data_IF_953270839796
#
_entry.id   IF_953270839796
#
_cell.length_a   1.000
_cell.length_b   1.000
_cell.length_c   1.000
_cell.angle_alpha   90.00
_cell.angle_beta   90.00
_cell.angle_gamma   90.00
#
_symmetry.space_group_name_H-M   'P 1'
#
loop_
_entity.id
_entity.type
_entity.pdbx_description
1 polymer ?
#
# COMPACT_ATOMS: atom_id res chain seq x y z
N UNK A 1 85.94 22.24 -11.56
CA UNK A 1 86.15 22.83 -10.27
C UNK A 1 85.70 24.57 -10.45
N UNK A 2 85.06 24.80 -9.85
CA UNK A 2 84.54 26.24 -9.90
C UNK A 2 85.95 27.21 -9.51
N UNK A 3 86.07 28.15 -10.58
CA UNK A 3 86.42 29.33 -10.93
C UNK A 3 87.34 29.97 -9.53
N UNK A 4 86.63 29.96 -8.45
CA UNK A 4 86.85 30.41 -6.97
C UNK A 4 87.69 29.71 -6.49
N UNK A 5 87.24 28.17 -6.40
CA UNK A 5 88.02 27.12 -6.00
C UNK A 5 89.22 26.94 -6.32
N UNK A 6 89.53 26.90 -7.84
CA UNK A 6 90.58 27.27 -8.74
C UNK A 6 91.54 28.27 -8.33
N UNK A 7 90.85 29.38 -8.01
CA UNK A 7 92.03 30.53 -7.58
C UNK A 7 92.33 29.91 -6.25
N UNK A 8 91.87 29.48 -4.70
CA UNK A 8 91.75 28.98 -4.07
C UNK A 8 93.15 27.96 -4.16
N UNK A 9 93.16 27.04 -5.06
CA UNK A 9 93.75 25.93 -4.91
C UNK A 9 95.66 26.39 -5.56
N UNK A 10 95.61 27.54 -6.56
CA UNK A 10 96.53 28.13 -6.85
C UNK A 10 96.93 29.37 -5.85
N UNK A 11 96.33 29.85 -4.80
CA UNK A 11 96.75 30.40 -3.93
C UNK A 11 97.82 29.66 -2.96
N UNK A 12 97.12 28.35 -2.42
CA UNK A 12 97.65 27.63 -1.71
C UNK A 12 98.69 26.66 -2.22
N UNK A 13 99.00 26.14 -3.53
CA UNK A 13 100.21 26.04 -4.22
C UNK A 13 101.24 26.75 -4.27
N UNK A 14 101.09 28.69 -4.22
CA UNK A 14 102.35 29.40 -4.21
C UNK A 14 102.89 29.82 -2.80
N UNK A 15 102.38 29.32 -1.47
CA UNK A 15 102.07 30.04 -0.23
C UNK A 15 103.42 29.09 -0.05
N UNK A 16 104.88 30.12 0.27
CA UNK A 16 106.11 29.37 0.77
C UNK A 16 105.77 29.18 2.28
N UNK A 17 104.75 29.48 3.22
CA UNK A 17 105.10 29.17 4.35
C UNK A 17 104.09 27.87 5.16
N UNK A 18 103.83 26.98 4.18
CA UNK A 18 103.17 26.20 4.47
C UNK A 18 103.59 24.91 3.84
N UNK A 19 103.65 23.57 4.59
CA UNK A 19 104.36 22.58 4.74
C UNK A 19 103.72 21.78 3.43
N UNK A 20 104.28 20.78 3.15
CA UNK A 20 104.09 20.04 1.96
C UNK A 20 102.81 19.40 2.07
N UNK A 21 102.48 18.76 3.54
CA UNK A 21 101.83 17.74 4.04
C UNK A 21 100.10 18.70 4.06
N UNK A 22 100.19 19.79 4.57
CA UNK A 22 99.18 20.60 4.58
C UNK A 22 98.56 20.31 3.61
N UNK A 23 99.45 21.25 2.41
CA UNK A 23 98.89 21.54 1.10
C UNK A 23 98.59 20.41 0.12
N UNK A 24 98.56 19.34 0.40
CA UNK A 24 98.28 18.11 -0.05
C UNK A 24 96.64 17.89 1.17
N UNK A 25 96.86 18.13 1.79
CA UNK A 25 95.61 17.97 2.65
C UNK A 25 94.24 18.99 2.13
N UNK A 26 94.56 20.42 2.26
CA UNK A 26 93.67 21.19 2.33
C UNK A 26 93.27 20.68 0.57
N UNK A 27 95.02 20.24 -0.31
CA UNK A 27 93.91 20.68 -1.91
C UNK A 27 93.23 19.14 -2.09
N UNK A 28 93.14 18.27 -1.26
CA UNK A 28 92.23 17.27 -1.27
C UNK A 28 90.95 17.17 -0.31
N UNK A 29 90.82 18.20 0.22
CA UNK A 29 89.70 18.84 0.70
C UNK A 29 88.80 19.89 0.09
N UNK A 30 89.63 20.46 -0.64
CA UNK A 30 89.13 21.36 -1.64
C UNK A 30 88.43 20.95 -2.74
N UNK A 31 89.37 19.65 -3.55
CA UNK A 31 88.68 18.86 -4.40
C UNK A 31 87.17 17.67 -4.07
N UNK A 32 87.22 17.37 -2.43
CA UNK A 32 86.29 16.69 -2.14
C UNK A 32 85.06 18.03 -1.91
N UNK A 33 84.97 18.65 -1.59
CA UNK A 33 84.07 20.07 -1.02
C UNK A 33 83.95 20.74 -3.06
N UNK A 34 84.65 20.34 -4.06
CA UNK A 34 84.11 20.37 -5.20
C UNK A 34 83.03 19.95 -5.93
N UNK A 35 83.47 18.57 -5.55
CA UNK A 35 82.42 17.07 -5.88
C UNK A 35 81.14 17.29 -5.33
N UNK A 36 81.37 17.31 -3.70
CA UNK A 36 80.09 17.70 -3.12
C UNK A 36 78.91 18.47 -4.07
N UNK A 37 79.93 19.88 -4.00
CA UNK A 37 79.04 20.93 -4.72
C UNK A 37 78.22 20.45 -5.99
N UNK A 38 79.56 19.86 -6.88
CA UNK A 38 79.07 19.56 -8.18
C UNK A 38 77.32 18.68 -8.08
N UNK A 39 77.78 17.79 -7.32
CA UNK A 39 76.83 16.72 -6.53
C UNK A 39 75.05 17.16 -6.19
N UNK A 40 75.80 18.43 -5.82
CA UNK A 40 74.72 18.79 -5.34
C UNK A 40 73.99 19.95 -6.03
N UNK A 41 74.60 20.59 -7.17
CA UNK A 41 73.91 21.24 -7.97
C UNK A 41 73.35 20.32 -8.81
N UNK A 42 73.82 19.00 -9.23
CA UNK A 42 73.21 18.22 -10.25
C UNK A 42 71.96 17.84 -9.88
N UNK A 43 71.94 17.58 -8.40
CA UNK A 43 70.79 17.11 -7.64
C UNK A 43 69.72 18.20 -7.55
N UNK A 44 70.01 19.16 -7.16
CA UNK A 44 69.23 20.65 -7.80
C UNK A 44 68.23 20.79 -8.82
N UNK A 45 68.84 20.74 -9.77
CA UNK A 45 68.42 20.74 -11.48
C UNK A 45 68.01 20.04 -11.66
N UNK A 46 68.00 18.36 -10.77
CA UNK A 46 67.09 16.99 -10.82
C UNK A 46 65.96 17.70 -10.64
N UNK A 47 65.93 18.34 -9.04
CA UNK A 47 64.75 18.50 -8.20
C UNK A 47 63.79 19.49 -8.64
N UNK A 48 64.54 20.80 -9.21
CA UNK A 48 63.52 22.14 -10.69
C UNK A 48 63.16 21.13 -11.36
N UNK A 49 63.66 20.53 -12.08
CA UNK A 49 62.96 19.56 -13.38
C UNK A 49 61.55 19.24 -13.16
N UNK A 50 62.08 17.92 -12.23
CA UNK A 50 60.73 17.41 -11.06
C UNK A 50 59.49 17.90 -10.67
N UNK A 51 60.04 19.40 -10.10
CA UNK A 51 59.18 20.15 -9.52
C UNK A 51 58.27 20.90 -10.74
N UNK A 52 58.62 21.25 -11.93
CA UNK A 52 58.56 22.12 -12.99
C UNK A 52 57.20 20.56 -13.69
N UNK A 53 57.97 19.53 -14.03
CA UNK A 53 56.58 18.80 -14.68
C UNK A 53 55.32 18.56 -13.82
N UNK A 54 56.04 17.99 -12.32
CA UNK A 54 54.80 17.73 -11.37
C UNK A 54 53.70 19.04 -11.17
N UNK A 55 54.52 20.40 -11.46
CA UNK A 55 53.58 21.73 -11.41
C UNK A 55 52.54 21.09 -12.39
N UNK A 56 53.12 21.07 -13.59
CA UNK A 56 52.07 20.91 -14.83
C UNK A 56 51.69 20.01 -15.19
N UNK A 57 52.01 19.14 -14.59
CA UNK A 57 50.59 17.30 -14.01
C UNK A 57 49.48 18.19 -13.57
N UNK A 58 49.84 18.54 -11.94
CA UNK A 58 49.16 19.08 -11.21
C UNK A 58 48.15 19.53 -12.05
N UNK A 59 48.47 21.02 -12.80
CA UNK A 59 47.49 21.75 -13.22
C UNK A 59 46.27 21.19 -14.32
N UNK A 60 46.95 20.44 -15.31
CA UNK A 60 46.31 19.52 -15.93
C UNK A 60 45.17 19.01 -15.13
N UNK A 61 45.90 17.78 -13.97
CA UNK A 61 44.43 17.22 -13.28
C UNK A 61 44.01 17.79 -12.57
N UNK A 62 43.94 19.28 -12.22
CA UNK A 62 42.89 20.23 -11.33
C UNK A 62 41.85 20.57 -12.75
N UNK A 63 42.51 20.84 -13.77
CA UNK A 63 41.35 21.23 -14.71
C UNK A 63 40.48 20.03 -15.04
N UNK A 64 41.11 18.80 -15.37
CA UNK A 64 40.07 17.91 -15.74
C UNK A 64 39.01 17.65 -14.75
N UNK A 65 39.51 17.32 -13.23
CA UNK A 65 38.61 17.55 -12.12
C UNK A 65 37.36 18.50 -12.34
N UNK A 66 38.23 19.87 -12.28
CA UNK A 66 37.08 21.02 -12.35
C UNK A 66 35.63 21.13 -13.77
N UNK A 67 36.42 20.32 -14.92
CA UNK A 67 35.46 19.43 -15.94
C UNK A 67 34.19 18.50 -15.10
N UNK A 68 34.82 17.84 -15.08
CA UNK A 68 34.39 16.25 -14.69
C UNK A 68 33.26 17.02 -13.49
N UNK A 69 33.71 17.89 -12.18
CA UNK A 69 33.19 18.37 -11.53
C UNK A 69 31.46 19.17 -12.37
N UNK A 70 31.63 19.82 -13.07
CA UNK A 70 31.01 20.48 -13.80
C UNK A 70 29.87 19.94 -14.46
N UNK A 71 29.95 18.49 -15.28
CA UNK A 71 29.45 17.91 -15.64
C UNK A 71 28.25 17.23 -15.02
N UNK A 72 29.11 16.15 -13.48
CA UNK A 72 28.74 15.75 -12.56
C UNK A 72 27.47 16.74 -12.27
N UNK A 73 27.80 17.94 -11.93
CA UNK A 73 26.72 19.33 -11.14
C UNK A 73 25.40 19.68 -12.17
N UNK A 74 25.88 19.52 -13.74
CA UNK A 74 25.21 19.58 -14.84
C UNK A 74 23.71 17.97 -14.58
N UNK A 75 24.91 17.31 -14.67
CA UNK A 75 23.63 15.79 -14.91
C UNK A 75 23.13 16.07 -13.65
N UNK A 76 23.34 16.25 -12.43
CA UNK A 76 22.65 16.37 -11.12
C UNK A 76 21.45 16.96 -11.06
N UNK A 77 21.89 18.09 -11.60
CA UNK A 77 20.49 18.89 -11.72
C UNK A 77 19.57 18.96 -12.90
N UNK A 78 19.89 18.44 -13.84
CA UNK A 78 18.67 17.73 -15.28
C UNK A 78 18.14 16.36 -14.44
N UNK A 79 18.91 15.41 -13.92
CA UNK A 79 18.56 14.31 -13.15
C UNK A 79 17.29 14.69 -11.82
N UNK A 80 17.42 15.80 -11.06
CA UNK A 80 16.51 16.05 -10.07
C UNK A 80 15.47 17.06 -10.87
N UNK A 81 15.26 17.65 -12.13
CA UNK A 81 14.50 17.92 -12.67
C UNK A 81 13.46 17.20 -13.01
N UNK A 82 13.85 15.78 -14.18
CA UNK A 82 13.07 14.73 -14.43
C UNK A 82 12.60 14.04 -13.51
N UNK A 83 13.31 13.72 -12.24
CA UNK A 83 12.69 13.38 -11.51
C UNK A 83 11.25 13.97 -10.82
N UNK A 84 11.39 15.26 -10.81
CA UNK A 84 10.27 16.13 -10.60
C UNK A 84 9.19 16.22 -11.42
N UNK A 85 9.25 16.31 -12.50
CA UNK A 85 8.85 15.98 -13.39
C UNK A 85 8.01 14.47 -13.55
N UNK A 86 8.89 13.38 -12.88
CA UNK A 86 8.20 11.97 -13.47
C UNK A 86 7.54 11.80 -11.90
N UNK A 87 7.83 12.76 -10.84
CA UNK A 87 6.87 12.38 -9.72
C UNK A 87 5.54 13.48 -10.28
N UNK A 88 5.34 14.75 -10.89
CA UNK A 88 4.40 15.33 -11.20
C UNK A 88 3.40 14.21 -12.00
N UNK A 89 3.73 14.12 -13.00
CA UNK A 89 3.51 12.75 -14.42
C UNK A 89 2.43 11.60 -13.39
N UNK A 90 3.62 11.27 -12.57
CA UNK A 90 3.19 9.78 -11.39
C UNK A 90 1.94 10.44 -10.97
N UNK A 91 1.56 11.31 -10.36
CA UNK A 91 0.34 12.19 -9.85
C UNK A 91 -0.76 12.24 -10.79
N UNK A 92 -0.22 13.06 -11.81
CA UNK A 92 -1.29 13.05 -12.54
C UNK A 92 -2.07 12.02 -13.19
N UNK A 93 -1.23 11.34 -13.37
CA UNK A 93 -1.88 9.69 -13.77
C UNK A 93 -2.92 8.93 -13.25
N UNK A 94 -2.22 8.98 -11.63
CA UNK A 94 -2.65 8.24 -10.62
C UNK A 94 -4.19 9.15 -10.38
N UNK A 95 -4.15 10.62 -10.60
CA UNK A 95 -5.38 11.37 -10.37
C UNK A 95 -6.42 11.28 -11.79
N UNK A 96 -5.31 11.08 -12.93
CA UNK A 96 -6.54 10.84 -14.23
C UNK A 96 -7.54 9.25 -13.99
N UNK A 97 -6.42 8.05 -13.45
CA UNK A 97 -7.14 6.74 -13.21
C UNK A 97 -7.97 7.02 -12.24
N UNK A 98 -7.95 7.97 -11.17
CA UNK A 98 -8.87 7.63 -9.99
C UNK A 98 -10.05 8.66 -10.40
N UNK A 99 -9.91 9.32 -11.39
CA UNK A 99 -11.28 10.36 -11.98
C UNK A 99 -11.41 9.04 -13.24
N UNK A 100 -11.10 8.45 -13.82
CA UNK A 100 -11.61 7.80 -14.76
C UNK A 100 -12.45 6.58 -14.57
N UNK A 101 -12.62 5.96 -12.92
CA UNK A 101 -12.58 4.67 -11.97
C UNK A 101 -14.16 5.59 -11.68
N UNK A 102 -13.46 6.52 -11.09
CA UNK A 102 -14.71 7.19 -10.25
C UNK A 102 -15.91 7.56 -11.34
N UNK A 103 -15.20 7.90 -12.76
CA UNK A 103 -16.68 8.06 -13.38
C UNK A 103 -17.05 7.22 -14.36
N UNK A 104 -16.57 5.92 -14.14
CA UNK A 104 -17.11 4.42 -14.24
C UNK A 104 -17.94 4.15 -13.03
N UNK A 105 -17.55 4.47 -12.33
CA UNK A 105 -18.24 3.46 -11.07
C UNK A 105 -19.56 4.85 -10.71
N UNK A 106 -19.13 6.10 -11.31
CA UNK A 106 -20.41 7.55 -11.26
C UNK A 106 -22.22 6.96 -11.77
N UNK A 107 -21.20 6.21 -13.24
CA UNK A 107 -22.41 6.11 -13.98
C UNK A 107 -23.39 4.56 -13.42
N UNK A 108 -21.90 3.75 -13.18
CA UNK A 108 -22.95 2.25 -12.81
C UNK A 108 -23.49 2.50 -11.16
N UNK A 109 -23.15 3.80 -10.23
CA UNK A 109 -23.73 4.09 -8.96
C UNK A 109 -25.40 4.51 -9.67
N UNK A 110 -25.23 5.54 -10.29
CA UNK A 110 -26.55 6.19 -10.72
C UNK A 110 -27.68 5.37 -11.67
N UNK A 111 -27.35 4.40 -12.41
CA UNK A 111 -27.83 3.67 -12.30
C UNK A 111 -28.67 2.70 -11.38
N UNK A 112 -27.25 2.13 -10.68
CA UNK A 112 -27.86 1.70 -9.55
C UNK A 112 -28.68 2.15 -8.09
N UNK A 113 -28.91 2.80 -8.47
CA UNK A 113 -29.45 3.49 -7.54
C UNK A 113 -30.84 4.29 -8.02
N UNK A 114 -30.68 4.71 -9.31
CA UNK A 114 -32.16 4.69 -10.08
C UNK A 114 -33.39 3.57 -10.27
N UNK A 115 -32.85 2.41 -10.37
CA UNK A 115 -33.29 0.95 -10.05
C UNK A 115 -34.16 0.85 -9.11
N UNK A 116 -33.88 0.77 -7.57
CA UNK A 116 -34.63 0.87 -6.38
C UNK A 116 -35.58 2.30 -6.04
N UNK A 117 -35.04 3.61 -7.11
CA UNK A 117 -36.03 4.37 -6.68
C UNK A 117 -37.08 4.10 -8.10
N UNK A 118 -36.80 3.79 -9.10
CA UNK A 118 -37.83 3.13 -9.63
C UNK A 118 -39.13 2.30 -9.15
N UNK A 119 -38.55 1.52 -8.42
CA UNK A 119 -39.28 0.61 -7.95
C UNK A 119 -40.33 1.34 -6.57
N UNK A 120 -39.54 2.31 -6.14
CA UNK A 120 -40.22 2.60 -5.41
C UNK A 120 -41.37 3.68 -5.39
N UNK A 121 -40.94 4.55 -6.27
CA UNK A 121 -42.12 5.58 -7.15
C UNK A 121 -43.60 4.61 -8.02
N UNK A 122 -42.97 3.74 -8.56
CA UNK A 122 -44.09 2.87 -9.56
C UNK A 122 -45.30 1.98 -8.29
N UNK A 123 -44.20 1.19 -7.51
CA UNK A 123 -45.36 0.61 -6.35
C UNK A 123 -45.85 1.92 -5.50
N UNK A 124 -45.43 3.07 -5.09
CA UNK A 124 -46.08 4.01 -4.55
C UNK A 124 -47.58 4.73 -5.44
N UNK A 125 -46.93 4.80 -6.50
CA UNK A 125 -48.05 5.08 -7.55
C UNK A 125 -49.13 3.82 -7.69
N UNK A 126 -49.12 2.84 -7.59
CA UNK A 126 -49.76 1.64 -7.85
C UNK A 126 -50.71 1.51 -6.10
N UNK A 127 -49.94 1.99 -5.29
CA UNK A 127 -50.57 2.22 -4.16
C UNK A 127 -51.73 2.72 -4.01
N UNK A 128 -51.40 4.28 -4.38
CA UNK A 128 -52.63 5.33 -4.74
C UNK A 128 -53.77 4.62 -5.21
N UNK A 129 -53.24 3.93 -6.73
CA UNK A 129 -54.53 3.39 -7.39
C UNK A 129 -55.88 2.44 -6.32
N UNK A 130 -54.58 1.66 -6.23
CA UNK A 130 -55.23 0.33 -5.09
C UNK A 130 -56.18 1.15 -4.00
N UNK A 131 -55.69 1.74 -3.59
CA UNK A 131 -56.89 2.94 -2.83
C UNK A 131 -57.68 2.86 -2.85
N UNK A 132 -57.67 3.48 -3.86
CA UNK A 132 -58.85 4.67 -4.70
C UNK A 132 -59.83 3.22 -5.53
N UNK A 133 -59.38 2.12 -5.75
CA UNK A 133 -59.83 1.03 -6.32
C UNK A 133 -60.97 0.24 -4.59
N UNK A 134 -59.96 0.91 -3.78
CA UNK A 134 -60.84 0.23 -1.95
C UNK A 134 -61.73 0.94 -1.79
N UNK A 135 -61.99 2.19 -2.00
CA UNK A 135 -62.65 3.34 -1.68
C UNK A 135 -64.12 3.28 -2.08
N UNK A 136 -63.55 2.26 -3.94
CA UNK A 136 -64.73 2.44 -4.42
C UNK A 136 -65.83 0.50 -4.20
N UNK A 137 -64.75 -0.27 -3.89
CA UNK A 137 -65.85 -1.60 -3.19
C UNK A 137 -66.29 -1.52 -2.23
N UNK A 138 -65.26 -0.71 -1.01
CA UNK A 138 -65.96 -0.32 0.44
C UNK A 138 -67.36 0.29 0.02
N UNK A 139 -67.38 1.56 -0.66
CA UNK A 139 -68.84 2.27 -1.19
C UNK A 139 -70.02 1.65 -1.83
N UNK A 140 -69.82 0.13 -2.84
CA UNK A 140 -70.43 -0.68 -2.84
C UNK A 140 -71.24 -1.43 -2.06
N UNK A 141 -69.92 -1.66 -0.70
CA UNK A 141 -70.61 -2.30 0.22
C UNK A 141 -69.37 -3.68 -0.08
N UNK A 142 -68.64 -4.27 -0.57
CA UNK A 142 -68.16 -5.47 -1.29
C UNK A 142 -66.64 -5.14 -0.03
N UNK A 143 -67.18 -5.57 1.12
CA UNK A 143 -65.78 -5.77 1.75
C UNK A 143 -64.83 -6.73 1.55
N UNK A 144 -65.06 -8.08 1.07
CA UNK A 144 -63.91 -8.46 1.08
C UNK A 144 -62.81 -8.42 -0.23
N UNK A 145 -63.58 -7.92 -1.05
CA UNK A 145 -62.92 -7.82 -2.32
C UNK A 145 -61.88 -6.50 -1.95
N UNK A 146 -62.47 -5.45 -0.67
CA UNK A 146 -61.79 -4.13 -0.22
C UNK A 146 -60.63 -4.66 0.95
N UNK A 147 -60.65 -6.09 1.41
CA UNK A 147 -59.69 -6.34 2.08
C UNK A 147 -58.59 -7.03 1.43
N UNK A 148 -58.80 -8.04 0.48
CA UNK A 148 -58.24 -8.16 -0.59
C UNK A 148 -57.21 -7.54 -1.22
N UNK A 149 -57.63 -6.22 -1.89
CA UNK A 149 -56.57 -4.46 -2.11
C UNK A 149 -56.13 -4.12 -1.18
N UNK A 150 -56.43 -4.33 0.19
CA UNK A 150 -55.71 -3.61 0.91
C UNK A 150 -54.31 -4.64 2.09
N UNK A 151 -54.65 -6.07 0.84
CA UNK A 151 -53.29 -7.13 1.68
C UNK A 151 -52.40 -6.85 0.39
N UNK A 152 -53.36 -6.19 -0.74
CA UNK A 152 -52.14 -6.12 -2.09
C UNK A 152 -51.53 -4.73 -2.03
N UNK A 153 -52.18 -3.57 -1.27
CA UNK A 153 -51.65 -2.27 -1.00
C UNK A 153 -50.22 -2.68 0.39
N UNK A 154 -50.98 -3.63 1.17
CA UNK A 154 -49.83 -3.98 2.30
C UNK A 154 -48.21 -4.71 1.48
N UNK A 155 -48.96 -5.02 0.76
CA UNK A 155 -47.59 -6.14 -0.21
C UNK A 155 -46.48 -5.43 -0.87
N UNK A 156 -47.53 -3.70 -1.58
CA UNK A 156 -46.61 -2.52 -2.14
C UNK A 156 -45.95 -1.95 -1.18
N UNK A 157 -46.37 -1.85 0.02
CA UNK A 157 -45.52 -0.56 0.90
C UNK A 157 -44.36 -1.87 1.34
N UNK A 158 -44.28 -2.77 1.08
CA UNK A 158 -43.30 -3.72 1.85
C UNK A 158 -42.29 -3.86 0.84
N UNK A 159 -42.40 -3.54 -0.54
CA UNK A 159 -41.70 -3.79 -1.68
C UNK A 159 -40.97 -2.36 -1.68
N UNK A 160 -41.79 -1.33 -1.36
CA UNK A 160 -41.15 0.11 -1.39
C UNK A 160 -40.26 0.36 -0.06
N UNK A 161 -40.25 -0.01 0.99
CA UNK A 161 -39.17 -0.28 1.90
C UNK A 161 -37.76 -1.21 1.89
N UNK A 162 -38.05 -2.56 1.06
CA UNK A 162 -37.10 -3.19 0.66
C UNK A 162 -36.22 -2.53 -0.74
N UNK A 163 -36.70 -1.91 -1.01
CA UNK A 163 -36.20 -1.10 -2.50
C UNK A 163 -35.22 0.50 -2.10
N UNK A 164 -36.23 0.93 -0.88
CA UNK A 164 -35.30 1.92 -0.30
C UNK A 164 -34.41 1.66 0.70
N UNK A 165 -34.85 0.71 1.66
CA UNK A 165 -33.06 0.33 2.46
C UNK A 165 -31.92 -0.34 0.99
N UNK A 166 -32.15 -0.44 -0.17
CA UNK A 166 -31.19 -0.63 -0.99
C UNK A 166 -30.99 0.41 -1.69
N UNK A 167 -31.41 1.38 -1.91
CA UNK A 167 -31.07 2.87 -2.11
C UNK A 167 -29.75 3.09 -1.28
N UNK A 168 -30.21 3.58 -0.05
CA UNK A 168 -30.01 3.82 1.24
C UNK A 168 -28.13 3.00 1.33
N UNK A 169 -28.11 1.86 1.48
CA UNK A 169 -27.23 0.67 1.32
C UNK A 169 -26.72 1.25 0.06
N UNK A 170 -26.78 1.06 -0.66
CA UNK A 170 -25.71 2.09 -2.08
C UNK A 170 -25.41 2.84 -2.02
N UNK A 171 -26.11 4.08 -1.21
CA UNK A 171 -25.49 5.53 -1.00
C UNK A 171 -24.62 5.19 0.32
N UNK A 172 -24.53 4.32 1.75
CA UNK A 172 -23.68 4.24 2.43
C UNK A 172 -22.65 3.08 2.06
N UNK A 173 -22.67 2.37 1.14
CA UNK A 173 -21.48 1.69 0.44
C UNK A 173 -20.81 2.56 -0.38
N UNK A 174 -21.26 3.65 -1.28
CA UNK A 174 -20.96 4.79 -2.19
C UNK A 174 -20.01 5.90 -1.05
N UNK A 175 -20.30 6.20 -0.37
CA UNK A 175 -20.03 7.49 0.90
C UNK A 175 -18.70 6.39 1.67
N UNK A 176 -18.76 5.23 1.94
CA UNK A 176 -17.49 4.73 2.41
C UNK A 176 -16.40 4.56 1.47
N UNK A 177 -16.36 4.19 0.58
CA UNK A 177 -15.82 4.27 -1.19
C UNK A 177 -14.89 5.92 -1.07
N UNK A 178 -15.98 6.90 -1.05
CA UNK A 178 -15.52 8.27 -1.24
C UNK A 178 -14.53 8.57 -0.15
N UNK A 179 -14.97 8.38 1.51
CA UNK A 179 -13.79 8.83 2.34
C UNK A 179 -12.37 8.60 2.01
N UNK A 180 -11.52 9.68 1.94
CA UNK A 180 -10.27 9.30 1.86
C UNK A 180 -9.99 9.23 3.18
N UNK A 181 -9.28 7.99 3.17
CA UNK A 181 -8.44 7.63 5.03
C UNK A 181 -7.12 8.66 4.40
N UNK A 182 -6.94 9.65 5.24
CA UNK A 182 -5.85 10.42 4.99
C UNK A 182 -4.81 9.01 5.73
N UNK A 183 -5.08 7.89 5.97
CA UNK A 183 -4.71 7.47 6.78
C UNK A 183 -2.72 7.45 6.53
N UNK A 184 -1.92 7.54 7.45
CA UNK A 184 -0.46 7.52 7.62
C UNK A 184 -0.30 6.25 8.07
N UNK A 185 1.26 5.15 7.30
CA UNK A 185 1.48 3.88 8.05
C UNK A 185 1.74 4.13 9.22
N UNK A 186 1.38 3.16 9.82
CA UNK A 186 1.86 3.37 11.46
C UNK A 186 2.45 2.04 11.88
N UNK A 187 3.59 1.33 12.79
CA UNK A 187 3.79 0.16 13.13
C UNK A 187 2.65 -0.56 14.58
N UNK A 188 2.00 -1.36 13.70
CA UNK A 188 0.57 -1.71 14.01
C UNK A 188 0.43 -3.24 14.32
N UNK A 189 0.35 -3.26 15.27
CA UNK A 189 0.35 -4.94 15.90
C UNK A 189 -0.93 -6.00 15.26
N UNK A 190 -0.83 -6.47 14.45
CA UNK A 190 -2.32 -7.61 13.40
C UNK A 190 -2.87 -7.98 14.23
N UNK A 191 -1.82 -9.16 15.17
CA UNK A 191 -3.12 -9.79 15.91
C UNK A 191 -3.55 -8.92 17.03
N UNK A 192 -3.52 -8.19 17.48
CA UNK A 192 -4.24 -7.01 18.31
C UNK A 192 -5.53 -6.33 17.33
N UNK A 193 -5.17 -6.11 16.31
CA UNK A 193 -6.33 -5.63 15.30
C UNK A 193 -7.31 -6.56 14.84
N UNK A 194 -6.35 -7.63 14.61
CA UNK A 194 -7.52 -8.43 14.43
C UNK A 194 -9.00 -9.40 15.27
N UNK A 195 -7.89 -9.48 16.57
CA UNK A 195 -8.90 -10.13 17.99
C UNK A 195 -9.84 -8.94 17.97
N UNK A 196 -9.76 -7.69 17.91
CA UNK A 196 -10.25 -6.13 18.21
C UNK A 196 -12.04 -5.96 17.07
N UNK A 197 -11.13 -6.42 15.97
CA UNK A 197 -12.17 -6.31 14.84
C UNK A 197 -12.96 -7.63 14.65
N UNK A 198 -12.59 -8.91 15.04
CA UNK A 198 -13.43 -10.12 15.06
C UNK A 198 -14.25 -9.82 16.22
N UNK A 199 -13.82 -9.14 17.76
CA UNK A 199 -14.98 -8.97 18.80
C UNK A 199 -15.90 -7.71 18.51
N UNK A 200 -15.58 -7.10 18.07
CA UNK A 200 -16.26 -6.04 17.60
C UNK A 200 -17.21 -6.21 16.78
N UNK A 201 -17.16 -6.97 15.65
CA UNK A 201 -18.23 -7.43 14.71
C UNK A 201 -19.09 -8.46 15.14
N UNK A 202 -18.99 -9.48 15.75
CA UNK A 202 -19.38 -10.09 16.78
C UNK A 202 -20.70 -9.99 17.81
N UNK A 203 -20.40 -9.12 18.19
CA UNK A 203 -20.76 -8.12 19.21
C UNK A 203 -21.83 -7.31 18.66
N UNK A 204 -21.34 -6.58 17.44
CA UNK A 204 -22.32 -5.78 16.51
C UNK A 204 -23.76 -6.56 16.54
N UNK A 205 -23.30 -7.62 15.75
CA UNK A 205 -24.06 -8.67 15.34
C UNK A 205 -25.20 -8.81 16.65
N UNK A 206 -24.98 -9.60 17.46
CA UNK A 206 -25.23 -10.14 18.90
C UNK A 206 -26.50 -9.09 19.52
N UNK A 207 -25.89 -7.79 19.11
CA UNK A 207 -26.54 -6.45 19.67
C UNK A 207 -27.97 -6.14 18.67
N UNK A 208 -27.89 -6.58 17.63
CA UNK A 208 -28.89 -6.68 16.18
C UNK A 208 -29.91 -7.85 16.45
N UNK A 209 -29.28 -8.84 16.64
CA UNK A 209 -29.81 -10.88 16.97
C UNK A 209 -29.31 -11.22 18.14
N UNK A 210 -29.87 -11.24 19.29
CA UNK A 210 -29.56 -11.92 20.68
C UNK A 210 -29.51 -13.51 20.56
N UNK A 211 -29.80 -14.09 19.69
CA UNK A 211 -29.89 -15.22 19.26
C UNK A 211 -28.45 -15.68 18.48
N UNK A 212 -28.44 -14.74 18.03
CA UNK A 212 -26.91 -15.28 17.08
C UNK A 212 -25.84 -15.86 17.81
N UNK A 213 -25.07 -16.96 17.57
CA UNK A 213 -24.02 -17.56 17.68
C UNK A 213 -23.10 -17.95 17.19
N UNK A 214 -22.21 -18.02 17.34
CA UNK A 214 -20.59 -18.41 16.23
C UNK A 214 -19.64 -19.01 17.43
N UNK A 215 -19.05 -19.96 17.60
CA UNK A 215 -17.42 -20.30 17.91
C UNK A 215 -16.62 -19.68 17.17
N UNK A 216 -15.42 -18.79 18.11
CA UNK A 216 -14.65 -18.01 17.23
C UNK A 216 -13.49 -18.63 17.79
N UNK A 217 -12.78 -18.61 16.86
CA UNK A 217 -11.16 -19.72 17.09
C UNK A 217 -10.36 -18.52 16.21
N UNK A 218 -9.21 -18.05 16.77
CA UNK A 218 -8.20 -17.82 16.86
C UNK A 218 -6.94 -18.14 16.58
N UNK A 219 -6.12 -17.91 16.18
CA UNK A 219 -4.36 -18.45 15.49
C UNK A 219 -3.54 -17.30 15.09
N UNK A 220 -2.86 -16.93 16.17
CA UNK A 220 -1.98 -15.65 15.94
C UNK A 220 -0.56 -15.98 16.02
N UNK A 221 -0.04 -15.59 15.52
CA UNK A 221 1.48 -15.88 15.11
C UNK A 221 2.49 -14.77 15.80
N UNK A 222 2.77 -14.77 17.25
CA UNK A 222 3.44 -14.23 18.09
C UNK A 222 4.75 -13.24 17.20
N UNK A 223 5.13 -13.70 16.75
CA UNK A 223 6.68 -13.58 16.00
C UNK A 223 6.44 -12.34 14.77
N UNK A 224 5.31 -12.15 14.46
CA UNK A 224 4.95 -11.51 13.50
C UNK A 224 5.60 -9.85 13.92
N UNK A 225 5.34 -9.74 15.38
CA UNK A 225 5.31 -7.87 15.73
C UNK A 225 5.00 -7.14 14.82
N UNK A 226 5.39 -5.69 15.08
CA UNK A 226 4.38 -4.30 14.35
C UNK A 226 4.62 -4.55 12.83
N UNK A 227 3.42 -4.12 11.82
CA UNK A 227 3.50 -4.59 10.29
C UNK A 227 3.43 -3.14 10.46
N UNK A 228 4.01 -2.53 9.35
CA UNK A 228 3.55 -0.92 8.69
C UNK A 228 2.72 -0.57 7.76
N UNK A 229 1.55 -0.21 8.56
CA UNK A 229 0.48 -0.54 8.11
C UNK A 229 -0.29 1.15 8.17
N UNK A 230 -1.82 1.01 7.38
CA UNK A 230 -2.62 1.90 7.48
C UNK A 230 -3.62 1.28 8.40
N UNK A 231 -4.23 1.54 9.93
CA UNK A 231 -4.63 0.62 10.58
C UNK A 231 -6.22 0.25 10.34
N UNK A 232 -6.86 2.02 10.05
CA UNK A 232 -8.26 2.00 10.04
C UNK A 232 -8.36 1.47 8.17
N UNK A 233 -7.56 0.97 7.33
CA UNK A 233 -7.78 0.43 6.07
C UNK A 233 -7.84 -1.05 6.17
N UNK A 234 -6.83 -1.53 7.18
CA UNK A 234 -7.04 -2.84 7.31
C UNK A 234 -7.65 -3.36 8.15
N UNK A 235 -8.25 -2.26 9.53
CA UNK A 235 -9.09 -2.72 9.64
C UNK A 235 -10.70 -2.79 9.17
N UNK A 236 -10.97 -2.36 8.51
CA UNK A 236 -12.06 -2.22 7.28
C UNK A 236 -12.30 -3.30 6.77
N UNK A 237 -11.22 -4.09 6.19
CA UNK A 237 -10.79 -4.88 5.54
C UNK A 237 -11.32 -6.55 6.27
N UNK A 238 -11.05 -6.67 7.22
CA UNK A 238 -11.05 -7.34 8.29
C UNK A 238 -12.04 -7.48 8.91
N UNK A 239 -12.85 -6.18 9.47
CA UNK A 239 -13.92 -6.26 9.88
C UNK A 239 -15.42 -6.24 8.80
N UNK A 240 -14.69 -5.89 7.64
CA UNK A 240 -15.82 -6.37 6.18
C UNK A 240 -15.49 -7.96 5.92
N UNK A 241 -14.32 -8.65 5.89
CA UNK A 241 -14.69 -10.17 5.75
C UNK A 241 -15.07 -10.88 7.23
N UNK A 242 -15.20 -10.39 8.21
CA UNK A 242 -15.59 -11.68 9.20
C UNK A 242 -17.19 -10.80 9.25
N UNK A 243 -18.06 -9.77 8.99
CA UNK A 243 -19.00 -9.35 8.31
C UNK A 243 -19.52 -10.59 7.83
N UNK A 244 -19.29 -10.62 6.91
CA UNK A 244 -18.99 -11.39 5.66
C UNK A 244 -19.34 -13.06 5.83
N UNK A 245 -18.50 -13.33 6.78
CA UNK A 245 -18.30 -14.77 7.31
C UNK A 245 -19.14 -15.40 8.43
N UNK A 246 -19.90 -13.93 9.28
CA UNK A 246 -20.95 -14.50 10.06
C UNK A 246 -22.23 -14.16 9.29
N UNK A 247 -22.25 -13.48 8.62
CA UNK A 247 -23.46 -13.63 7.27
C UNK A 247 -23.98 -15.06 6.61
N UNK A 248 -22.50 -15.52 6.31
CA UNK A 248 -22.43 -16.95 5.62
C UNK A 248 -22.73 -18.12 6.48
N UNK A 249 -22.00 -18.18 7.57
CA UNK A 249 -22.54 -18.94 8.77
C UNK A 249 -24.16 -18.90 9.67
N UNK A 250 -24.47 -17.64 9.56
CA UNK A 250 -25.84 -17.50 10.17
C UNK A 250 -27.00 -18.15 9.01
N UNK A 251 -26.86 -17.45 7.49
CA UNK A 251 -27.67 -17.90 6.43
C UNK A 251 -27.22 -19.20 6.36
N UNK A 252 -26.68 -20.11 6.15
CA UNK A 252 -26.16 -21.42 6.50
C UNK A 252 -27.00 -22.19 7.56
N UNK A 253 -27.16 -21.63 9.28
CA UNK A 253 -27.85 -21.99 10.19
C UNK A 253 -29.29 -22.29 9.77
N UNK A 254 -29.90 -21.12 9.10
CA UNK A 254 -31.08 -20.79 9.28
C UNK A 254 -31.76 -21.90 7.79
N UNK A 255 -30.96 -21.99 7.02
CA UNK A 255 -31.47 -23.13 6.15
C UNK A 255 -31.40 -24.58 6.40
N UNK A 256 -30.28 -24.79 7.43
CA UNK A 256 -30.61 -26.21 8.24
C UNK A 256 -31.64 -26.16 8.82
N UNK A 257 -32.53 -24.92 9.31
CA UNK A 257 -33.75 -25.42 10.63
C UNK A 257 -34.72 -25.39 9.75
N UNK A 258 -34.69 -24.87 8.54
CA UNK A 258 -36.12 -24.80 7.35
C UNK A 258 -35.76 -26.60 7.47
N UNK A 259 -35.04 -27.22 7.32
CA UNK A 259 -34.82 -28.68 6.58
C UNK A 259 -34.62 -29.56 7.78
N UNK A 260 -34.99 -29.41 9.09
CA UNK A 260 -34.87 -30.01 10.42
C UNK A 260 -33.30 -31.09 11.07
N UNK A 261 -32.49 -30.20 10.14
CA UNK A 261 -31.45 -30.86 10.45
C UNK A 261 -30.28 -29.85 11.42
N UNK A 262 -30.94 -28.71 11.84
CA UNK A 262 -30.24 -28.01 12.71
C UNK A 262 -29.13 -28.24 13.86
N UNK A 263 -29.82 -29.28 14.46
CA UNK A 263 -28.82 -29.59 16.04
C UNK A 263 -27.66 -30.46 15.77
N UNK A 264 -27.45 -30.42 14.36
CA UNK A 264 -25.72 -30.87 14.43
C UNK A 264 -24.68 -29.80 13.61
N UNK A 265 -25.33 -28.29 13.20
CA UNK A 265 -24.30 -27.19 12.89
C UNK A 265 -24.05 -26.45 14.02
N UNK A 266 -22.62 -25.62 14.37
CA UNK A 266 -22.26 -25.29 14.73
C UNK A 266 -21.14 -24.10 14.06
N UNK A 267 -21.80 -23.22 14.21
CA UNK A 267 -21.54 -22.09 13.21
C UNK A 267 -20.19 -21.83 13.73
N UNK A 268 -19.09 -21.54 12.80
CA UNK A 268 -17.74 -21.24 13.43
C UNK A 268 -17.14 -20.24 11.97
N UNK A 269 -16.17 -19.47 13.20
CA UNK A 269 -15.46 -18.23 12.30
C UNK A 269 -14.15 -18.33 13.04
N UNK A 270 -13.20 -18.34 12.07
CA UNK A 270 -11.59 -18.48 12.60
C UNK A 270 -11.41 -17.38 11.81
N UNK A 271 -10.58 -16.51 12.76
CA UNK A 271 -8.64 -15.91 11.75
C UNK A 271 -7.69 -16.69 12.54
N UNK A 272 -6.91 -15.80 11.62
CA UNK A 272 -5.35 -16.76 11.60
C UNK A 272 -4.19 -15.60 11.24
N UNK A 273 -3.21 -15.32 11.74
CA UNK A 273 -2.05 -14.43 11.21
C UNK A 273 -0.84 -15.38 11.60
N UNK A 274 0.16 -15.31 10.04
CA UNK A 274 1.12 -16.21 10.43
C UNK A 274 2.60 -15.48 9.57
N UNK A 275 3.20 -15.24 10.29
CA UNK A 275 4.41 -14.62 9.31
C UNK A 275 5.56 -15.33 8.40
N UNK A 276 5.17 -14.80 7.49
CA UNK A 276 6.25 -14.99 6.24
C UNK A 276 7.24 -14.37 5.98
N UNK A 277 8.62 -14.68 5.38
CA UNK A 277 9.60 -13.98 5.40
C UNK A 277 9.70 -12.32 5.33
N UNK A 278 9.18 -12.14 4.34
CA UNK A 278 8.80 -10.93 3.72
C UNK A 278 7.37 -10.02 3.92
N UNK A 279 6.82 -10.93 4.71
CA UNK A 279 5.08 -10.84 4.68
C UNK A 279 4.36 -11.15 5.75
N UNK A 280 3.03 -10.91 5.97
CA UNK A 280 2.12 -11.38 7.33
C UNK A 280 1.42 -11.39 6.07
N UNK A 281 0.71 -12.77 6.68
CA UNK A 281 -0.47 -13.77 6.13
C UNK A 281 -1.75 -13.43 7.29
N UNK A 282 -2.94 -13.00 6.72
CA UNK A 282 -3.93 -13.14 7.68
C UNK A 282 -5.12 -14.35 6.94
N UNK A 283 -6.06 -14.78 7.32
CA UNK A 283 -6.52 -15.68 6.81
C UNK A 283 -7.80 -15.70 7.71
N UNK A 284 -9.08 -15.15 7.37
CA UNK A 284 -10.46 -15.45 7.22
C UNK A 284 -11.42 -16.70 7.24
N UNK A 285 -11.69 -17.84 8.23
CA UNK A 285 -12.36 -18.63 7.44
C UNK A 285 -13.82 -18.70 8.12
N UNK A 286 -14.70 -19.21 7.36
CA UNK A 286 -15.90 -19.63 7.96
C UNK A 286 -16.34 -21.10 7.08
N UNK A 287 -17.28 -21.69 7.68
CA UNK A 287 -17.92 -22.60 7.80
C UNK A 287 -19.69 -22.62 7.05
N UNK A 288 -19.50 -21.52 6.81
CA UNK A 288 -21.00 -21.42 6.02
C UNK A 288 -21.06 -22.19 4.64
N UNK A 289 -21.97 -21.40 4.26
CA UNK A 289 -22.65 -22.19 2.79
C UNK A 289 -21.55 -22.04 1.53
N UNK A 290 -20.41 -20.85 1.70
CA UNK A 290 -19.52 -21.60 0.68
C UNK A 290 -19.77 -20.20 -0.56
N UNK A 291 -18.89 -20.00 -1.44
CA UNK A 291 -19.49 -19.19 -2.60
C UNK A 291 -19.14 -20.82 -3.93
N UNK A 292 -20.12 -20.44 -4.79
CA UNK A 292 -20.03 -21.13 -6.01
C UNK A 292 -18.89 -20.67 -7.09
N UNK A 293 -18.73 -21.68 -7.88
CA UNK A 293 -17.50 -21.72 -8.66
C UNK A 293 -17.76 -20.68 -9.63
N UNK A 294 -18.81 -20.67 -10.15
CA UNK A 294 -19.51 -20.11 -11.21
C UNK A 294 -19.42 -18.09 -11.22
N UNK A 295 -19.51 -17.99 -9.69
CA UNK A 295 -19.33 -16.29 -9.67
C UNK A 295 -18.01 -15.98 -8.40
N UNK A 296 -17.46 -16.69 -8.14
CA UNK A 296 -15.98 -17.05 -7.97
C UNK A 296 -15.34 -15.45 -8.03
N UNK A 297 -15.01 -15.56 -9.20
CA UNK A 297 -14.01 -14.48 -10.13
C UNK A 297 -14.86 -13.21 -10.05
N UNK A 298 -16.62 -13.20 -10.07
CA UNK A 298 -16.86 -11.56 -9.48
C UNK A 298 -17.15 -11.06 -8.58
N UNK A 299 -17.10 -12.05 -7.45
CA UNK A 299 -17.20 -11.74 -6.10
C UNK A 299 -16.68 -10.16 -5.55
N UNK A 300 -15.40 -9.64 -6.20
CA UNK A 300 -14.34 -9.05 -6.06
C UNK A 300 -15.28 -7.63 -7.17
N UNK A 301 -16.07 -7.70 -7.46
CA UNK A 301 -16.43 -6.85 -8.92
C UNK A 301 -17.87 -5.88 -7.92
N UNK A 302 -17.58 -4.48 -8.06
CA UNK A 302 -17.95 -3.52 -7.42
C UNK A 302 -19.58 -3.76 -7.97
N UNK A 303 -20.17 -3.71 -6.61
CA UNK A 303 -21.81 -4.11 -6.44
C UNK A 303 -22.15 -5.15 -6.65
N UNK A 304 -21.63 -6.08 -7.24
CA UNK A 304 -21.57 -7.71 -7.14
C UNK A 304 -22.35 -8.64 -5.76
N UNK A 305 -23.10 -8.55 -4.95
CA UNK A 305 -23.75 -9.54 -3.90
C UNK A 305 -24.52 -10.68 -4.02
N UNK A 306 -24.57 -11.84 -3.18
CA UNK A 306 -25.71 -12.73 -3.11
C UNK A 306 -26.53 -12.56 -2.20
N UNK A 307 -26.09 -11.58 -1.23
CA UNK A 307 -27.42 -11.49 -0.22
C UNK A 307 -28.58 -10.51 -0.89
N UNK A 308 -29.86 -11.07 0.16
CA UNK A 308 -30.99 -10.04 -0.51
C UNK A 308 -30.99 -8.53 -0.55
N UNK A 309 -31.72 -7.81 -1.43
CA UNK A 309 -31.85 -6.75 -1.78
C UNK A 309 -31.56 -5.73 -0.67
N UNK A 310 -31.15 -5.05 0.08
CA UNK A 310 -31.62 -4.06 0.91
C UNK A 310 -30.08 -4.73 2.57
N UNK A 311 -29.57 -5.68 1.97
CA UNK A 311 -28.56 -6.23 2.63
C UNK A 311 -27.35 -6.46 2.62
N UNK A 312 -26.90 -6.52 1.08
CA UNK A 312 -25.39 -6.29 0.62
C UNK A 312 -25.19 -4.81 -0.18
N UNK A 313 -24.43 -4.57 0.08
CA UNK A 313 -23.88 -3.35 -0.84
C UNK A 313 -23.49 -3.56 -2.30
N UNK A 314 -22.61 -4.94 -2.33
CA UNK A 314 -21.29 -5.83 -2.85
C UNK A 314 -20.50 -4.59 -3.13
N UNK A 315 -20.27 -3.75 -2.79
CA UNK A 315 -19.01 -3.24 -2.40
C UNK A 315 -17.89 -3.42 -1.38
N UNK A 316 -17.98 -4.35 -0.41
CA UNK A 316 -17.10 -4.30 0.66
C UNK A 316 -16.05 -5.15 0.29
N UNK A 317 -16.18 -6.20 -1.09
CA UNK A 317 -15.24 -6.71 -0.94
C UNK A 317 -13.97 -6.39 -2.40
N UNK A 318 -15.08 -5.82 -3.09
CA UNK A 318 -14.09 -4.66 -4.30
C UNK A 318 -13.31 -3.52 -3.35
N UNK A 319 -13.55 -2.96 -2.51
CA UNK A 319 -13.05 -2.03 -1.34
C UNK A 319 -11.60 -2.90 -0.85
N UNK A 320 -12.25 -3.87 -0.35
CA UNK A 320 -11.23 -4.94 0.72
C UNK A 320 -10.16 -4.85 -0.51
N UNK A 321 -10.02 -5.70 -2.24
CA UNK A 321 -9.64 -5.86 -2.89
C UNK A 321 -8.40 -4.53 -3.18
N UNK A 322 -8.92 -3.23 -3.05
CA UNK A 322 -8.72 -2.18 -3.11
C UNK A 322 -7.27 -1.67 -2.32
N UNK A 323 -7.69 -1.63 -1.11
CA UNK A 323 -7.22 -1.45 0.51
C UNK A 323 -5.79 -2.01 0.56
N UNK A 324 -5.87 -3.44 0.11
CA UNK A 324 -5.03 -4.69 0.22
C UNK A 324 -3.88 -4.44 -0.99
N UNK A 325 -4.20 -3.62 -2.33
CA UNK A 325 -3.29 -4.28 -3.27
C UNK A 325 -2.38 -2.24 -3.25
N UNK A 326 -3.21 -1.06 -2.39
CA UNK A 326 -2.67 -0.20 -1.94
C UNK A 326 -1.59 -0.46 -0.92
N UNK A 327 -1.61 -1.22 -0.34
CA UNK A 327 -1.01 -1.79 0.67
C UNK A 327 0.79 -2.73 0.46
N UNK A 328 0.43 -2.94 -1.11
CA UNK A 328 1.53 -3.88 -1.96
C UNK A 328 1.28 -5.22 -1.83
N UNK A 329 -0.24 -5.85 -0.85
CA UNK A 329 -0.75 -7.18 -0.79
C UNK A 329 -1.59 -7.87 -2.19
N UNK A 330 -2.03 -8.98 -1.74
CA UNK A 330 -2.79 -9.87 -2.61
C UNK A 330 -3.83 -10.10 -1.42
N UNK A 331 -4.87 -10.38 -1.93
CA UNK A 331 -6.19 -10.89 -1.58
C UNK A 331 -6.63 -12.17 -2.50
N UNK A 332 -7.31 -13.46 -1.58
CA UNK A 332 -7.44 -14.54 -2.24
C UNK A 332 -8.67 -15.25 -1.85
N UNK A 333 -9.48 -15.78 -2.33
CA UNK A 333 -10.60 -17.04 -2.06
C UNK A 333 -10.25 -18.25 -2.12
N UNK A 334 -10.74 -19.11 -1.19
CA UNK A 334 -10.80 -20.26 -1.68
C UNK A 334 -11.91 -21.14 -0.85
N UNK A 335 -13.13 -21.40 -1.73
CA UNK A 335 -14.14 -21.82 -0.93
C UNK A 335 -14.83 -22.97 -1.35
N UNK A 336 -15.58 -23.85 -1.48
CA UNK A 336 -16.59 -24.88 -1.81
C UNK A 336 -17.73 -25.00 -1.47
N UNK A 337 -18.86 -24.74 -2.48
CA UNK A 337 -20.15 -25.10 -1.79
C UNK A 337 -20.42 -25.62 -0.74
N UNK A 338 -21.23 -25.69 0.52
CA UNK A 338 -21.47 -26.59 1.54
C UNK A 338 -19.95 -26.60 2.30
N UNK A 339 -18.93 -26.14 2.15
CA UNK A 339 -18.21 -26.43 3.08
C UNK A 339 -17.02 -25.26 3.93
N UNK A 340 -17.88 -23.81 3.54
CA UNK A 340 -17.41 -22.38 3.75
C UNK A 340 -16.38 -21.89 2.92
N UNK A 341 -15.69 -20.69 3.55
CA UNK A 341 -14.92 -20.00 2.59
C UNK A 341 -13.68 -19.57 3.56
N UNK A 342 -12.66 -19.78 3.36
CA UNK A 342 -11.65 -18.90 3.31
C UNK A 342 -10.86 -17.72 2.50
N UNK A 343 -10.81 -16.37 3.29
CA UNK A 343 -9.95 -15.35 2.40
C UNK A 343 -9.25 -15.40 3.07
N UNK A 344 -7.80 -15.58 2.08
CA UNK A 344 -6.36 -14.90 2.41
C UNK A 344 -5.88 -14.07 2.56
N UNK A 345 -5.37 -12.91 3.17
CA UNK A 345 -4.58 -11.55 2.81
C UNK A 345 -3.11 -11.97 2.86
N UNK A 346 -2.38 -11.01 1.98
CA UNK A 346 -0.64 -11.24 2.19
C UNK A 346 -0.57 -9.88 2.25
N UNK A 347 0.38 -9.41 3.24
CA UNK A 347 0.44 -7.42 3.10
C UNK A 347 2.30 -7.65 3.49
N UNK A 348 2.60 -7.12 2.71
CA UNK A 348 4.48 -7.27 2.80
C UNK A 348 5.04 -6.72 3.96
N UNK A 349 5.64 -6.68 4.78
CA UNK A 349 6.59 -6.39 6.08
C UNK A 349 7.19 -5.02 6.02
N UNK A 350 7.55 -4.67 4.65
CA UNK A 350 8.62 -3.45 3.84
C UNK A 350 9.09 -2.58 5.07
#
# INVERSE_FOLDING_TARGET
>A
MNQHLQNILNLIQQDEQLSAELKEAISKSLKEANKELEITSFKLDRTEKVKRTTAILLEETIEELEQKSKVIEQSNVALQKSLEELKAAQTQLIQSEKMASLGELTAGIAHEIQNPLNFVNNFSELSNELIDEMNIELNKGDIEEAKAIAADVKQNLEKINHHGKRADAIVKGMLQHSRKTEGQKEPTDINVLCDEYLRLSYHGLRAKDKSFNATLITDFDESIGNVNIIPQDIGRVILNLINNAFYAVNEHREALYVSNDANAYEPIVSISTKKFADKVEIRVTDNGNGIPESVKEKIFQPFFTTKPTGQGTGLGLSLSYDIIRAHGGEIRVDSKEERGTEFTIKIPIV
#
